data_IF_728754741394
#
_entry.id   IF_728754741394
#
_cell.length_a   1.000
_cell.length_b   1.000
_cell.length_c   1.000
_cell.angle_alpha   90.00
_cell.angle_beta   90.00
_cell.angle_gamma   90.00
#
_symmetry.space_group_name_H-M   'P 1'
#
loop_
_entity.id
_entity.type
_entity.pdbx_description
1 polymer ?
#
# COMPACT_ATOMS: atom_id res chain seq x y z
N UNK A 1 4.57 -0.60 16.17
CA UNK A 1 3.64 -1.60 16.36
C UNK A 1 2.85 -1.93 15.10
N UNK A 2 2.09 -1.09 14.17
CA UNK A 2 1.74 -1.50 12.99
C UNK A 2 2.62 -1.94 12.08
N UNK A 3 3.68 -1.41 11.77
CA UNK A 3 5.06 -1.67 10.85
C UNK A 3 5.05 -3.30 11.73
N UNK A 4 5.61 -3.50 12.67
CA UNK A 4 5.40 -6.04 12.75
C UNK A 4 4.34 -6.44 12.35
N UNK A 5 3.15 -5.95 12.35
CA UNK A 5 1.92 -6.55 11.91
C UNK A 5 1.91 -6.32 10.60
N UNK A 6 2.29 -5.96 10.12
CA UNK A 6 2.41 -5.74 8.48
C UNK A 6 3.15 -6.46 8.02
N UNK A 7 4.85 -6.54 8.31
CA UNK A 7 5.39 -7.28 8.10
C UNK A 7 5.45 -8.50 8.30
N UNK A 8 4.64 -9.18 9.24
CA UNK A 8 4.37 -10.14 9.59
C UNK A 8 3.28 -10.65 8.64
N UNK A 9 2.37 -10.41 8.50
CA UNK A 9 1.17 -10.56 7.34
C UNK A 9 1.83 -10.84 5.63
N UNK A 10 2.48 -9.69 5.53
CA UNK A 10 3.36 -10.19 4.32
C UNK A 10 4.42 -11.43 4.47
N UNK A 11 5.41 -11.86 4.86
CA UNK A 11 5.84 -13.29 5.26
C UNK A 11 4.96 -14.19 5.35
N UNK A 12 3.64 -14.02 6.33
CA UNK A 12 2.80 -15.46 6.08
C UNK A 12 2.51 -15.30 4.25
N UNK A 13 2.09 -14.47 4.32
CA UNK A 13 1.44 -14.57 2.78
C UNK A 13 2.85 -15.41 1.55
N UNK A 14 3.82 -14.74 1.75
CA UNK A 14 5.14 -15.58 1.53
C UNK A 14 5.21 -16.73 1.45
N UNK A 15 5.11 -17.14 2.87
CA UNK A 15 5.49 -18.48 2.93
C UNK A 15 4.36 -20.00 2.36
N UNK A 16 2.84 -19.10 2.23
CA UNK A 16 2.13 -20.06 1.82
C UNK A 16 2.23 -19.76 0.34
N UNK A 17 2.69 -18.45 -0.67
CA UNK A 17 2.88 -18.25 -1.57
C UNK A 17 3.88 -19.48 -2.46
N UNK A 18 4.93 -19.95 -1.36
CA UNK A 18 6.40 -20.57 -1.44
C UNK A 18 6.79 -22.24 -1.57
N UNK A 19 5.35 -22.34 -2.05
CA UNK A 19 5.09 -24.13 -2.08
C UNK A 19 6.17 -24.98 -2.69
N UNK A 20 5.93 -26.26 -2.12
CA UNK A 20 7.31 -27.45 -2.85
C UNK A 20 7.00 -26.85 -4.67
N UNK A 21 6.21 -26.82 -5.27
CA UNK A 21 5.93 -27.07 -6.42
C UNK A 21 6.92 -25.13 -7.11
N UNK A 22 6.99 -24.03 -6.08
CA UNK A 22 7.59 -23.35 -6.69
C UNK A 22 9.09 -23.38 -6.91
N UNK A 23 9.41 -24.48 -5.41
CA UNK A 23 10.98 -24.94 -5.55
C UNK A 23 11.24 -25.77 -6.79
N UNK A 24 10.32 -26.68 -7.26
CA UNK A 24 10.89 -27.49 -8.40
C UNK A 24 10.89 -27.13 -9.37
N UNK A 25 10.37 -25.78 -9.71
CA UNK A 25 10.44 -25.12 -10.96
C UNK A 25 11.46 -23.87 -11.08
N UNK A 26 12.16 -23.78 -10.00
CA UNK A 26 13.83 -22.99 -9.56
C UNK A 26 13.55 -21.59 -9.18
N UNK A 27 12.24 -21.51 -8.55
CA UNK A 27 11.96 -19.97 -7.84
C UNK A 27 12.40 -20.22 -6.70
N UNK A 28 13.00 -18.97 -6.07
CA UNK A 28 13.39 -18.65 -4.92
C UNK A 28 13.41 -17.59 -4.22
N UNK A 29 13.19 -17.23 -2.87
CA UNK A 29 13.54 -15.86 -2.23
C UNK A 29 14.02 -14.90 -2.72
N UNK A 30 14.02 -13.60 -3.11
CA UNK A 30 14.73 -12.88 -3.26
C UNK A 30 15.01 -11.97 -2.55
N UNK A 31 15.25 -11.87 -1.27
CA UNK A 31 15.28 -10.67 -0.34
C UNK A 31 14.04 -10.21 0.33
N UNK A 32 14.02 -8.87 0.59
CA UNK A 32 12.73 -8.02 1.06
C UNK A 32 13.29 -6.62 0.09
N UNK A 33 12.62 -5.95 0.00
CA UNK A 33 12.30 -4.29 -0.51
C UNK A 33 11.50 -3.96 0.36
N UNK A 34 12.33 -2.36 1.00
CA UNK A 34 11.80 -1.48 1.46
C UNK A 34 10.65 -0.95 0.53
N UNK A 35 9.19 -0.48 1.65
CA UNK A 35 8.07 -0.01 0.99
C UNK A 35 7.32 1.46 2.08
N UNK A 36 7.72 2.85 1.75
CA UNK A 36 7.48 3.55 2.97
C UNK A 36 5.32 3.35 2.40
N UNK A 37 4.33 3.60 3.09
CA UNK A 37 3.22 3.73 2.49
C UNK A 37 2.44 4.34 3.95
N UNK A 38 1.73 5.03 3.50
CA UNK A 38 1.09 5.97 4.12
C UNK A 38 -0.05 5.28 4.74
N UNK A 39 -0.40 5.53 5.92
CA UNK A 39 -1.58 5.03 6.65
C UNK A 39 -2.42 5.89 7.57
N UNK A 40 -3.72 5.83 8.21
CA UNK A 40 -4.59 6.97 8.74
C UNK A 40 -3.59 7.30 10.24
N UNK A 41 -2.32 6.43 10.56
CA UNK A 41 -2.04 6.48 11.84
C UNK A 41 -0.31 7.15 11.26
N UNK A 42 -0.20 7.30 10.25
CA UNK A 42 0.98 7.73 10.19
C UNK A 42 1.80 7.03 9.21
N UNK A 43 2.58 7.27 8.53
CA UNK A 43 3.60 6.86 7.87
C UNK A 43 4.58 5.53 8.38
N UNK A 44 4.32 4.32 7.58
CA UNK A 44 5.23 3.25 8.09
C UNK A 44 6.01 2.56 6.92
N UNK A 45 7.54 2.30 7.07
CA UNK A 45 8.20 1.56 6.50
C UNK A 45 7.34 0.13 6.22
N UNK A 46 7.28 -0.97 5.24
CA UNK A 46 6.88 -2.29 5.18
C UNK A 46 7.98 -2.80 4.56
N UNK A 47 8.50 -3.96 4.79
CA UNK A 47 9.88 -5.10 4.20
C UNK A 47 8.55 -5.90 3.10
N UNK A 48 8.56 -5.56 1.98
CA UNK A 48 7.93 -6.59 0.62
C UNK A 48 8.93 -7.80 0.85
N UNK A 49 8.26 -8.80 1.17
CA UNK A 49 9.61 -10.13 0.57
C UNK A 49 9.21 -10.05 -1.02
N UNK A 50 10.01 -10.96 -1.85
CA UNK A 50 10.11 -11.02 -2.99
C UNK A 50 10.48 -11.98 -3.50
N UNK A 51 9.74 -12.96 -4.41
CA UNK A 51 10.58 -14.28 -5.24
C UNK A 51 11.08 -13.81 -6.17
N UNK A 52 12.27 -14.86 -6.96
CA UNK A 52 13.11 -14.58 -8.12
C UNK A 52 12.40 -14.38 -9.26
N UNK A 53 11.55 -15.03 -9.53
CA UNK A 53 10.20 -14.94 -10.59
C UNK A 53 9.56 -14.06 -10.65
N UNK A 54 9.39 -12.62 -9.52
CA UNK A 54 8.33 -12.01 -9.16
C UNK A 54 6.80 -12.25 -9.14
N UNK A 55 6.42 -13.89 -8.96
CA UNK A 55 5.07 -14.08 -9.45
C UNK A 55 4.31 -14.11 -7.72
N UNK A 56 4.75 -13.52 -6.58
CA UNK A 56 4.46 -13.30 -5.61
C UNK A 56 3.30 -12.20 -5.79
N UNK A 57 1.83 -12.24 -5.33
CA UNK A 57 1.59 -11.10 -5.05
C UNK A 57 0.33 -11.16 -3.76
N UNK A 58 1.16 -9.81 -2.87
CA UNK A 58 1.01 -9.72 -1.74
C UNK A 58 -0.88 -9.49 -2.10
N UNK A 59 -1.37 -9.48 -0.58
CA UNK A 59 -2.48 -9.02 -1.07
C UNK A 59 -2.94 -7.82 0.51
N UNK A 60 -2.24 -8.17 1.29
CA UNK A 60 -1.87 -7.26 2.80
C UNK A 60 -1.64 -5.74 2.19
N UNK A 61 -0.77 -5.86 1.40
CA UNK A 61 0.36 -4.30 0.84
C UNK A 61 0.06 -4.90 -0.50
N UNK A 62 -0.65 -4.66 -1.50
CA UNK A 62 -0.09 -4.97 -2.70
C UNK A 62 0.47 -4.25 -3.62
N UNK A 63 1.09 -4.59 -4.46
CA UNK A 63 2.46 -3.91 -5.45
C UNK A 63 2.60 -2.59 -5.64
N UNK A 64 3.44 -1.65 -5.26
CA UNK A 64 2.99 -0.35 -5.54
C UNK A 64 1.91 0.23 -5.05
N UNK A 65 0.99 0.20 -3.98
CA UNK A 65 0.52 0.45 -3.14
C UNK A 65 1.46 1.40 -2.54
N UNK A 66 0.68 2.42 -1.92
CA UNK A 66 1.75 3.24 -0.36
C UNK A 66 0.66 4.07 -0.18
N UNK A 67 -0.80 3.80 -0.23
CA UNK A 67 -1.37 4.57 0.38
C UNK A 67 -2.42 3.52 1.09
N UNK A 68 -2.93 2.63 2.25
CA UNK A 68 -3.40 1.83 3.72
C UNK A 68 -4.18 2.99 4.09
N UNK A 69 -5.10 3.31 3.57
CA UNK A 69 -6.36 4.27 4.05
C UNK A 69 -7.74 3.97 3.18
N UNK A 70 -8.14 2.88 3.51
CA UNK A 70 -9.78 2.91 2.85
C UNK A 70 -10.08 4.07 3.00
N UNK A 71 -10.76 4.54 2.21
CA UNK A 71 -11.51 6.30 2.55
C UNK A 71 -10.99 7.43 2.68
N UNK A 72 -9.42 7.58 2.74
CA UNK A 72 -8.46 8.78 2.54
C UNK A 72 -9.33 8.89 1.10
N UNK A 73 -8.81 8.38 0.06
CA UNK A 73 -9.47 8.95 -1.72
C UNK A 73 -10.74 10.03 -1.18
N UNK A 74 -11.67 9.44 -0.53
CA UNK A 74 -13.25 10.30 -0.71
C UNK A 74 -12.46 11.53 0.46
N UNK A 75 -11.89 11.44 1.60
CA UNK A 75 -11.98 12.44 2.76
C UNK A 75 -10.86 13.64 1.80
N UNK A 76 -10.23 13.01 0.55
CA UNK A 76 -9.38 14.22 -0.62
C UNK A 76 -10.43 14.54 -1.14
N UNK A 77 -11.02 14.23 -1.96
CA UNK A 77 -11.81 14.37 -2.75
C UNK A 77 -13.04 15.53 -2.22
N UNK A 78 -13.37 14.87 -1.02
CA UNK A 78 -14.45 15.89 -0.19
C UNK A 78 -13.95 17.14 0.07
N UNK A 79 -12.85 17.08 0.81
CA UNK A 79 -11.95 18.76 0.89
C UNK A 79 -11.68 19.22 -0.06
N UNK A 80 -11.03 18.31 -1.12
CA UNK A 80 -10.85 19.54 -2.58
C UNK A 80 -12.13 20.20 -3.54
N UNK A 81 -13.47 18.98 -2.90
CA UNK A 81 -14.69 19.55 -3.53
C UNK A 81 -14.59 20.92 -2.63
N UNK A 82 -14.91 20.87 -1.29
CA UNK A 82 -15.09 22.07 -0.46
C UNK A 82 -14.10 23.47 -0.79
N UNK A 83 -12.83 23.01 -1.04
CA UNK A 83 -12.01 24.01 -1.31
C UNK A 83 -12.13 24.51 -2.61
N UNK A 84 -12.76 23.98 -3.61
CA UNK A 84 -13.20 24.24 -4.83
C UNK A 84 -14.30 25.18 -4.81
N UNK A 85 -15.56 24.63 -4.50
CA UNK A 85 -16.45 25.52 -3.78
C UNK A 85 -16.53 26.74 -3.19
N UNK A 86 -15.39 27.32 -2.42
CA UNK A 86 -15.01 28.37 -1.71
C UNK A 86 -14.27 29.12 -2.91
N UNK A 87 -13.65 28.38 -3.65
CA UNK A 87 -13.05 29.48 -4.89
C UNK A 87 -13.90 29.94 -5.84
N UNK A 88 -14.85 29.06 -5.83
CA UNK A 88 -15.56 29.44 -7.05
C UNK A 88 -17.02 30.28 -6.28
N UNK A 89 -17.10 30.18 -4.92
CA UNK A 89 -18.32 31.41 -3.98
C UNK A 89 -17.89 32.94 -4.20
N UNK A 90 -16.15 32.36 -4.02
CA UNK A 90 -15.56 33.96 -3.19
C UNK A 90 -15.54 34.67 -5.07
N UNK A 91 -15.25 34.14 -6.04
CA UNK A 91 -15.70 34.86 -7.24
C UNK A 91 -16.93 35.45 -7.70
N UNK A 92 -17.88 35.33 -7.02
CA UNK A 92 -19.10 35.98 -7.29
C UNK A 92 -19.63 37.04 -6.44
N UNK A 93 -18.56 37.37 -5.14
CA UNK A 93 -19.20 39.10 -4.19
C UNK A 93 -18.67 40.41 -4.86
N UNK A 94 -17.88 39.89 -5.85
CA UNK A 94 -17.14 41.35 -6.43
C UNK A 94 -17.28 41.88 -7.80
N UNK A 95 -18.56 41.34 -8.25
CA UNK A 95 -18.97 41.56 -9.69
C UNK A 95 -20.30 42.62 -8.95
#
# INVERSE_FOLDING_TARGET
MLERILNAALEGEMNVHFSLEERSKGNRRNGKIPKQVQTRYGEVTVETPRDRDGSFEPQTVKKRETILAEGMADQIIDMLSQQLAIKFGERFEIM
#
